data_IF_191850977803
#
_entry.id   IF_191850977803
#
_cell.length_a   1.000
_cell.length_b   1.000
_cell.length_c   1.000
_cell.angle_alpha   90.00
_cell.angle_beta   90.00
_cell.angle_gamma   90.00
#
_symmetry.space_group_name_H-M   'P 1'
#
loop_
_entity.id
_entity.type
_entity.pdbx_description
1 polymer ?
#
# COMPACT_ATOMS: atom_id res chain seq x y z
N UNK A 1 1.52 -0.63 5.16
CA UNK A 1 0.37 -0.61 4.36
C UNK A 1 0.48 -1.41 3.21
N UNK A 2 1.83 -1.61 2.38
CA UNK A 2 1.82 -2.22 1.16
C UNK A 2 1.72 -3.65 1.28
N UNK A 3 2.36 -4.26 2.39
CA UNK A 3 2.33 -5.82 2.54
C UNK A 3 0.69 -5.83 3.34
N UNK A 4 -0.25 -5.47 3.70
CA UNK A 4 -1.10 -5.74 4.36
C UNK A 4 -2.29 -5.33 2.93
N UNK A 5 -1.86 -4.64 1.91
CA UNK A 5 -2.51 -4.53 0.60
C UNK A 5 -3.05 -5.87 -0.26
N UNK A 6 -1.19 -6.02 -0.16
CA UNK A 6 -1.30 -7.13 -1.23
C UNK A 6 -2.06 -8.45 -0.85
N UNK A 7 -1.95 -8.71 0.51
CA UNK A 7 -2.67 -9.88 1.60
C UNK A 7 -4.07 -9.35 1.27
N UNK A 8 -4.54 -8.43 1.02
CA UNK A 8 -5.85 -7.74 1.23
C UNK A 8 -6.30 -8.14 -0.06
N UNK A 9 -5.63 -8.09 -0.90
CA UNK A 9 -5.99 -8.10 -2.40
C UNK A 9 -6.14 -9.27 -3.05
N UNK A 10 -4.86 -10.24 -2.69
CA UNK A 10 -5.03 -11.66 -2.75
C UNK A 10 -6.11 -12.15 -2.25
N UNK A 11 -6.81 -12.04 -1.16
CA UNK A 11 -7.52 -12.31 -0.69
C UNK A 11 -9.07 -11.71 -1.33
N UNK A 12 -9.49 -11.00 -1.89
CA UNK A 12 -10.14 -10.56 -2.52
C UNK A 12 -10.33 -11.30 -3.61
N UNK A 13 -9.63 -11.51 -4.51
CA UNK A 13 -9.19 -12.20 -5.49
C UNK A 13 -9.66 -14.03 -5.23
N UNK A 14 -9.84 -14.54 -4.20
CA UNK A 14 -10.36 -15.47 -3.84
C UNK A 14 -9.81 -16.78 -4.44
N UNK A 15 -10.51 -17.76 -5.92
CA UNK A 15 -9.97 -18.78 -6.64
C UNK A 15 -8.64 -18.26 -7.62
N UNK A 16 -8.72 -16.81 -7.98
CA UNK A 16 -8.09 -16.29 -8.78
C UNK A 16 -6.92 -15.51 -8.51
N UNK A 17 -6.45 -15.79 -6.90
CA UNK A 17 -4.98 -15.51 -6.02
C UNK A 17 -3.82 -15.61 -7.57
N UNK A 18 -2.73 -14.71 -7.50
CA UNK A 18 -1.87 -14.72 -8.11
C UNK A 18 -0.61 -15.66 -6.97
N UNK A 19 -0.75 -16.04 -6.01
CA UNK A 19 0.86 -16.38 -4.97
C UNK A 19 1.12 -15.41 -4.87
N UNK A 20 1.20 -14.44 -4.16
CA UNK A 20 2.20 -13.61 -3.78
C UNK A 20 2.64 -13.99 -3.02
N UNK A 21 4.13 -13.10 -2.55
CA UNK A 21 4.91 -13.48 -1.45
C UNK A 21 4.02 -12.65 -0.17
N UNK A 22 3.33 -11.56 0.01
CA UNK A 22 2.19 -10.92 0.74
C UNK A 22 3.26 -9.96 1.47
N UNK A 23 4.33 -9.64 0.61
CA UNK A 23 5.79 -8.52 1.44
C UNK A 23 5.23 -7.35 1.05
N UNK A 24 4.18 -6.95 -0.10
CA UNK A 24 4.15 -5.63 -0.65
C UNK A 24 5.17 -5.08 -1.84
N UNK A 25 5.67 -6.04 -2.49
CA UNK A 25 6.18 -5.76 -3.81
C UNK A 25 5.68 -5.08 -4.34
N UNK A 26 4.35 -5.61 -5.10
CA UNK A 26 3.06 -4.94 -6.15
C UNK A 26 3.14 -3.97 -5.61
N UNK A 27 2.18 -3.59 -4.67
CA UNK A 27 1.84 -2.38 -4.19
C UNK A 27 3.16 -1.15 -4.07
N UNK A 28 4.33 -1.38 -3.76
CA UNK A 28 5.52 -0.40 -3.64
C UNK A 28 5.75 -0.31 -5.07
N UNK A 29 6.24 -1.05 -5.79
CA UNK A 29 5.83 -0.37 -7.54
C UNK A 29 4.91 -0.20 -8.17
N UNK A 30 3.59 -0.07 -7.78
CA UNK A 30 2.18 0.41 -8.57
C UNK A 30 2.13 2.01 -7.99
N UNK A 31 2.96 2.12 -6.84
CA UNK A 31 3.16 3.58 -5.73
C UNK A 31 3.91 4.16 -6.71
N UNK A 32 5.38 3.83 -7.21
CA UNK A 32 6.60 3.75 -7.78
C UNK A 32 5.70 4.79 -9.08
N UNK A 33 4.96 4.01 -10.16
CA UNK A 33 4.59 4.10 -11.39
C UNK A 33 3.78 5.18 -11.53
N UNK A 34 2.84 4.77 -9.86
CA UNK A 34 2.11 6.06 -10.15
C UNK A 34 2.37 7.30 -9.66
N UNK A 35 3.58 7.77 -9.38
CA UNK A 35 4.21 8.61 -8.75
C UNK A 35 3.91 9.35 -7.30
N UNK A 36 2.89 8.22 -6.68
CA UNK A 36 2.65 8.34 -5.40
C UNK A 36 3.42 7.96 -4.29
N UNK A 37 4.39 6.97 -4.42
CA UNK A 37 5.62 6.72 -3.38
C UNK A 37 6.10 7.06 -2.50
N UNK A 38 6.50 6.96 -1.52
CA UNK A 38 7.75 7.54 -0.92
C UNK A 38 9.03 6.61 -0.82
N UNK A 39 9.78 7.79 -0.99
CA UNK A 39 11.82 7.42 -1.44
C UNK A 39 12.04 7.99 -0.19
N UNK A 40 13.69 6.91 -0.41
CA UNK A 40 14.39 7.76 0.86
C UNK A 40 14.45 9.15 0.80
N UNK A 41 14.74 9.92 -0.44
CA UNK A 41 14.87 11.29 0.16
C UNK A 41 13.81 12.02 0.65
N UNK A 42 12.73 11.09 0.61
CA UNK A 42 11.76 12.28 1.46
C UNK A 42 12.19 11.86 3.21
N UNK A 43 12.69 10.85 3.37
CA UNK A 43 13.04 10.96 4.72
C UNK A 43 13.78 12.07 5.25
N UNK A 44 14.48 13.22 4.31
CA UNK A 44 15.18 14.48 4.73
C UNK A 44 14.02 15.15 5.52
N UNK A 45 13.12 15.41 4.73
CA UNK A 45 12.05 16.02 5.12
C UNK A 45 10.76 15.85 6.36
N UNK A 46 10.82 15.66 7.45
CA UNK A 46 9.93 15.28 8.69
C UNK A 46 8.48 15.49 7.92
N UNK A 47 8.25 16.58 7.68
CA UNK A 47 6.66 17.23 7.40
C UNK A 47 6.56 16.76 6.58
N UNK A 48 7.01 17.05 5.35
CA UNK A 48 6.56 16.48 3.88
C UNK A 48 6.22 14.99 3.77
N UNK A 49 7.33 14.28 4.77
CA UNK A 49 6.94 12.99 4.86
C UNK A 49 5.91 12.64 5.64
N UNK A 50 5.57 13.19 6.83
CA UNK A 50 3.82 12.77 7.37
C UNK A 50 3.03 12.89 6.36
N UNK A 51 2.67 14.00 5.86
CA UNK A 51 1.87 14.66 4.22
C UNK A 51 1.47 13.30 4.01
N UNK A 52 2.93 12.90 3.00
CA UNK A 52 2.82 11.87 2.47
C UNK A 52 2.79 10.40 2.60
N UNK A 53 3.27 10.37 4.17
CA UNK A 53 2.66 8.78 4.65
C UNK A 53 0.95 8.93 4.94
N UNK A 54 0.30 9.91 5.71
CA UNK A 54 -0.94 9.77 5.57
C UNK A 54 -1.86 9.99 3.92
N UNK A 55 -0.95 10.54 2.77
CA UNK A 55 -1.94 10.61 1.79
C UNK A 55 -1.99 9.21 1.34
N UNK A 56 -0.45 8.19 1.18
CA UNK A 56 -0.47 7.01 1.09
C UNK A 56 -1.54 5.88 1.79
N UNK A 57 -1.40 6.04 2.99
CA UNK A 57 -2.04 5.26 3.81
C UNK A 57 -4.02 5.50 3.95
N UNK A 58 -4.29 6.51 3.19
CA UNK A 58 -5.79 6.79 2.87
C UNK A 58 -5.94 6.28 1.39
N UNK A 59 -4.88 6.32 0.57
CA UNK A 59 -5.52 5.72 -0.42
C UNK A 59 -5.51 4.18 -1.01
N UNK A 60 -4.51 3.88 0.37
CA UNK A 60 -4.59 1.90 0.42
C UNK A 60 -5.30 1.77 1.46
N UNK A 61 -5.92 2.42 2.45
CA UNK A 61 -7.30 2.37 3.50
C UNK A 61 -8.55 1.57 2.58
N UNK A 62 -8.87 2.39 1.23
CA UNK A 62 -9.53 1.58 0.23
C UNK A 62 -10.01 -0.03 0.52
N UNK A 63 -9.01 -0.57 -0.29
CA UNK A 63 -8.58 -1.80 -0.03
C UNK A 63 -8.80 -2.95 1.12
N UNK A 64 -8.43 -2.03 2.58
CA UNK A 64 -8.11 -3.03 3.50
C UNK A 64 -9.96 -2.93 4.01
N UNK A 65 -10.33 -1.38 3.92
CA UNK A 65 -11.91 -1.79 3.61
C UNK A 65 -12.86 -2.62 2.89
N UNK A 66 -11.88 -2.68 1.80
CA UNK A 66 -12.96 -3.63 0.83
C UNK A 66 -12.56 -5.17 1.64
N UNK A 67 -11.32 -5.51 2.11
CA UNK A 67 -11.12 -6.69 2.52
C UNK A 67 -11.83 -6.77 4.08
N UNK A 68 -12.73 -5.76 4.46
CA UNK A 68 -12.84 -6.20 5.88
C UNK A 68 -11.76 -6.12 7.31
N UNK A 69 -10.80 -5.47 7.09
CA UNK A 69 -9.12 -5.56 7.60
C UNK A 69 -9.07 -4.20 8.16
N UNK A 70 -8.88 -3.96 9.50
CA UNK A 70 -8.55 -3.21 9.69
C UNK A 70 -7.55 -1.89 9.24
N UNK A 71 -8.05 -0.54 9.17
CA UNK A 71 -7.22 0.46 8.36
C UNK A 71 -5.89 0.97 9.09
N UNK A 72 -4.84 1.96 8.23
CA UNK A 72 -3.54 1.72 8.72
C UNK A 72 -3.25 3.43 9.25
#
# INVERSE_FOLDING_TARGET
>A
VHSMVDNAREALRGEGKIGTTGRGIGPAYEDKVARRGIRMADLLDREALREKVGAIADHHNVWLDAAGVDRV
#
